data_IF_601624845279
#
_entry.id   IF_601624845279
#
_cell.length_a   1.000
_cell.length_b   1.000
_cell.length_c   1.000
_cell.angle_alpha   90.00
_cell.angle_beta   90.00
_cell.angle_gamma   90.00
#
_symmetry.space_group_name_H-M   'P 1'
#
loop_
_entity.id
_entity.type
_entity.pdbx_description
1 polymer ?
#
# COMPACT_ATOMS: atom_id res chain seq x y z
N UNK A 1 -21.27 32.31 -65.00
CA UNK A 1 -20.59 32.82 -63.81
C UNK A 1 -19.08 33.08 -64.11
N UNK A 2 -18.45 33.98 -64.06
CA UNK A 2 -17.55 34.39 -64.51
C UNK A 2 -16.03 34.71 -63.79
N UNK A 3 -15.75 33.33 -63.59
CA UNK A 3 -14.46 33.46 -62.86
C UNK A 3 -13.45 34.39 -63.60
N UNK A 4 -13.13 35.60 -62.65
CA UNK A 4 -11.88 36.47 -63.27
C UNK A 4 -10.75 36.04 -63.49
N UNK A 5 -10.30 35.41 -64.66
CA UNK A 5 -8.94 34.93 -64.94
C UNK A 5 -7.31 35.55 -63.43
N UNK A 6 -7.68 35.20 -62.66
CA UNK A 6 -6.58 34.90 -61.33
C UNK A 6 -5.25 34.52 -62.07
N UNK A 7 -4.28 35.88 -62.22
CA UNK A 7 -3.55 35.55 -62.77
C UNK A 7 -2.07 34.77 -61.54
N UNK A 8 -1.63 33.46 -62.16
CA UNK A 8 -1.17 32.58 -61.38
C UNK A 8 -0.23 32.88 -60.61
N UNK A 9 0.51 33.97 -60.72
CA UNK A 9 1.78 34.90 -60.04
C UNK A 9 0.52 35.72 -58.78
N UNK A 10 0.17 36.41 -58.65
CA UNK A 10 -0.64 36.64 -57.80
C UNK A 10 -1.15 35.29 -57.09
N UNK A 11 -1.86 34.42 -57.27
CA UNK A 11 -2.37 33.33 -56.67
C UNK A 11 -0.91 32.71 -55.62
N UNK A 12 -0.08 32.65 -56.40
CA UNK A 12 0.92 32.07 -55.60
C UNK A 12 2.08 32.90 -54.75
N UNK A 13 2.02 34.37 -54.76
CA UNK A 13 2.47 35.26 -53.64
C UNK A 13 1.48 35.55 -52.61
N UNK A 14 0.41 35.08 -52.75
CA UNK A 14 -0.88 34.99 -51.57
C UNK A 14 -0.25 33.96 -51.08
N UNK A 15 0.01 32.53 -51.54
CA UNK A 15 0.16 31.38 -50.70
C UNK A 15 1.53 31.56 -50.00
N UNK A 16 2.72 32.14 -50.42
CA UNK A 16 4.20 31.93 -50.22
C UNK A 16 4.10 32.90 -49.13
N UNK A 17 3.02 34.45 -49.12
CA UNK A 17 3.17 35.10 -48.11
C UNK A 17 2.44 34.42 -46.27
N UNK A 18 0.74 33.31 -47.11
CA UNK A 18 0.91 32.86 -45.98
C UNK A 18 1.20 31.89 -45.32
N UNK A 19 2.61 31.23 -46.03
CA UNK A 19 3.45 29.88 -45.15
C UNK A 19 4.35 30.69 -44.20
N UNK A 20 4.81 32.10 -45.10
CA UNK A 20 5.78 33.08 -44.32
C UNK A 20 4.99 33.71 -42.66
N UNK A 21 3.42 33.42 -42.89
CA UNK A 21 3.20 34.32 -41.01
C UNK A 21 2.90 32.82 -40.34
N UNK A 22 2.61 31.80 -41.00
CA UNK A 22 2.22 30.34 -40.35
C UNK A 22 3.59 29.96 -39.12
N UNK A 23 4.95 30.11 -40.41
CA UNK A 23 6.07 29.94 -40.02
C UNK A 23 6.82 30.64 -38.58
N UNK A 24 6.05 32.22 -38.59
CA UNK A 24 6.48 33.40 -37.70
C UNK A 24 5.46 33.12 -36.46
N UNK A 25 4.37 32.46 -36.63
CA UNK A 25 3.51 32.11 -35.49
C UNK A 25 3.65 30.77 -34.91
N UNK A 26 4.35 30.23 -35.80
CA UNK A 26 4.76 28.84 -34.91
C UNK A 26 5.66 28.72 -33.85
N UNK A 27 4.95 28.19 -32.37
CA UNK A 27 5.91 28.49 -31.48
C UNK A 27 7.29 28.08 -31.61
N UNK A 28 8.07 28.65 -31.40
CA UNK A 28 9.48 27.73 -30.94
C UNK A 28 9.41 26.11 -30.83
N UNK A 29 9.79 25.33 -31.61
CA UNK A 29 10.01 23.94 -31.05
C UNK A 29 10.74 23.67 -30.08
N UNK A 30 11.50 24.84 -29.21
CA UNK A 30 12.25 24.96 -27.80
C UNK A 30 11.30 25.11 -26.39
N UNK A 31 10.03 25.04 -27.01
CA UNK A 31 9.19 24.82 -26.00
C UNK A 31 8.15 23.74 -25.49
N UNK A 32 8.76 22.50 -26.25
CA UNK A 32 8.43 21.52 -24.80
C UNK A 32 8.70 22.12 -23.72
N UNK A 33 7.52 22.86 -23.21
CA UNK A 33 7.64 22.71 -21.55
C UNK A 33 8.30 21.86 -21.01
N UNK A 34 9.39 21.63 -20.52
CA UNK A 34 9.41 20.16 -19.61
C UNK A 34 8.38 20.00 -18.51
N UNK A 35 7.88 19.02 -18.72
CA UNK A 35 6.62 18.45 -17.89
C UNK A 35 7.41 18.62 -16.35
N UNK A 36 6.86 19.52 -15.21
CA UNK A 36 7.46 19.37 -14.34
C UNK A 36 6.58 18.71 -13.62
N UNK A 37 7.11 17.19 -14.18
CA UNK A 37 6.47 16.07 -13.03
C UNK A 37 6.36 16.54 -11.86
N UNK A 38 5.26 17.35 -11.29
CA UNK A 38 5.14 17.17 -9.59
C UNK A 38 5.49 15.80 -9.15
N UNK A 39 6.72 15.68 -8.32
CA UNK A 39 7.26 14.86 -7.92
C UNK A 39 6.21 14.71 -6.64
N UNK A 40 5.41 13.77 -6.53
CA UNK A 40 4.54 13.08 -5.39
C UNK A 40 5.65 12.63 -4.48
N UNK A 41 5.91 13.40 -3.48
CA UNK A 41 6.36 13.13 -2.16
C UNK A 41 5.61 11.93 -1.94
N UNK A 42 6.22 11.00 -2.24
CA UNK A 42 5.46 9.40 -1.13
C UNK A 42 6.06 9.87 0.62
N UNK A 43 4.91 10.00 1.02
CA UNK A 43 5.05 10.29 2.52
C UNK A 43 5.84 9.58 2.73
N UNK A 44 6.85 9.53 3.84
CA UNK A 44 7.89 8.49 4.13
C UNK A 44 7.05 7.32 4.92
N UNK A 45 7.27 6.27 4.52
CA UNK A 45 6.07 5.34 5.63
C UNK A 45 6.60 5.46 7.17
N UNK A 46 5.71 5.73 7.75
CA UNK A 46 6.24 6.06 9.16
C UNK A 46 5.82 4.51 9.32
N UNK A 47 6.99 3.88 10.42
CA UNK A 47 7.23 2.37 10.92
C UNK A 47 7.11 2.29 12.45
N UNK A 48 6.48 1.32 13.09
CA UNK A 48 6.50 1.39 14.66
C UNK A 48 7.07 -0.17 14.85
N UNK A 49 7.58 0.04 15.55
CA UNK A 49 8.13 -0.69 16.46
C UNK A 49 6.76 -2.07 17.61
N UNK A 50 6.81 -2.68 17.11
CA UNK A 50 5.90 -3.97 17.21
C UNK A 50 6.32 -4.90 18.62
N UNK A 51 6.08 -5.32 19.78
CA UNK A 51 6.61 -6.52 20.31
C UNK A 51 5.50 -7.55 19.95
N UNK A 52 6.19 -8.73 20.11
CA UNK A 52 5.22 -9.62 19.37
C UNK A 52 5.59 -11.15 20.37
N UNK A 53 5.14 -12.17 20.96
CA UNK A 53 5.59 -13.12 21.61
C UNK A 53 4.74 -14.27 20.47
N UNK A 54 5.93 -15.04 20.22
CA UNK A 54 6.32 -15.85 18.95
C UNK A 54 6.47 -17.25 19.65
N UNK A 55 5.92 -18.44 19.06
CA UNK A 55 6.29 -20.11 18.85
C UNK A 55 6.90 -20.59 17.62
N UNK A 56 8.37 -20.59 18.00
CA UNK A 56 9.05 -21.35 17.14
C UNK A 56 8.69 -23.32 16.88
N UNK A 57 7.75 -23.54 15.48
CA UNK A 57 7.59 -24.96 15.93
C UNK A 57 8.61 -26.34 16.68
N UNK A 58 8.36 -26.87 17.82
CA UNK A 58 8.68 -27.72 18.34
C UNK A 58 9.24 -27.11 19.94
N UNK A 59 9.02 -25.71 19.92
CA UNK A 59 8.99 -25.12 20.96
C UNK A 59 7.69 -25.09 22.04
N UNK A 60 7.87 -25.58 23.12
CA UNK A 60 7.24 -25.80 24.27
C UNK A 60 6.71 -23.69 25.14
N UNK A 61 7.54 -22.80 24.73
CA UNK A 61 7.68 -21.44 25.25
C UNK A 61 8.00 -20.79 24.11
N UNK A 62 6.72 -19.57 24.39
CA UNK A 62 6.78 -18.49 24.03
C UNK A 62 8.33 -17.30 23.88
N UNK A 63 8.49 -16.75 22.79
CA UNK A 63 9.82 -16.25 22.42
C UNK A 63 9.74 -14.74 22.36
N UNK A 64 9.69 -13.75 22.82
CA UNK A 64 9.69 -12.24 22.26
C UNK A 64 10.44 -12.19 21.68
N UNK A 65 10.03 -10.90 20.37
CA UNK A 65 10.61 -10.72 19.30
C UNK A 65 10.01 -8.67 19.23
N UNK A 66 10.81 -8.33 18.19
CA UNK A 66 10.00 -7.04 17.75
C UNK A 66 9.80 -7.46 16.11
N UNK A 67 8.71 -6.51 15.70
CA UNK A 67 8.68 -6.34 14.43
C UNK A 67 8.11 -4.88 14.08
N UNK A 68 9.45 -4.59 13.18
CA UNK A 68 8.75 -3.04 12.22
C UNK A 68 7.98 -3.35 11.28
N UNK A 69 6.39 -2.51 11.85
CA UNK A 69 5.76 -2.67 10.91
C UNK A 69 5.50 -1.09 10.22
N UNK A 70 4.31 -0.87 9.38
CA UNK A 70 3.60 -0.05 8.42
C UNK A 70 3.21 0.82 9.74
N UNK A 71 2.72 2.04 10.47
CA UNK A 71 2.19 2.64 11.40
C UNK A 71 0.57 2.10 10.86
N UNK A 72 -0.64 2.10 11.37
CA UNK A 72 -1.67 1.53 10.65
C UNK A 72 -2.56 1.67 12.28
N UNK A 73 -3.78 1.35 12.42
CA UNK A 73 -4.54 0.85 13.31
C UNK A 73 -4.31 -0.21 14.58
N UNK A 74 -4.53 -0.22 15.87
CA UNK A 74 -4.09 -0.85 16.43
C UNK A 74 -4.79 -2.36 16.20
N UNK A 75 -5.81 -2.85 15.82
CA UNK A 75 -6.80 -3.55 14.70
C UNK A 75 -5.90 -4.24 13.69
N UNK A 76 -5.15 -3.63 12.91
CA UNK A 76 -4.07 -3.76 11.78
C UNK A 76 -2.80 -4.41 12.04
N UNK A 77 -2.09 -3.71 12.93
CA UNK A 77 -0.93 -4.10 13.68
C UNK A 77 -1.08 -5.34 14.38
N UNK A 78 -2.58 -5.74 15.22
CA UNK A 78 -2.50 -6.84 15.74
C UNK A 78 -2.75 -7.74 14.60
N UNK A 79 -3.33 -8.02 13.62
CA UNK A 79 -3.59 -8.80 12.36
C UNK A 79 -2.45 -9.11 12.12
N UNK A 80 -1.55 -7.92 11.70
CA UNK A 80 -0.27 -7.67 11.09
C UNK A 80 0.99 -9.16 11.85
N UNK A 81 1.05 -8.49 13.11
CA UNK A 81 1.64 -9.32 14.40
C UNK A 81 1.24 -10.59 14.40
N UNK A 82 0.21 -11.44 14.43
CA UNK A 82 -0.79 -12.26 14.52
C UNK A 82 -0.53 -13.38 12.90
N UNK A 83 -0.39 -12.93 12.03
CA UNK A 83 -0.16 -13.31 10.89
C UNK A 83 1.19 -13.76 10.64
N UNK A 84 2.20 -12.61 11.54
CA UNK A 84 3.66 -13.32 11.39
C UNK A 84 4.15 -14.29 12.41
N UNK A 85 3.14 -14.43 13.79
CA UNK A 85 3.47 -15.24 14.45
C UNK A 85 2.96 -16.82 14.04
N UNK A 86 2.08 -16.45 12.89
CA UNK A 86 1.04 -17.91 12.79
C UNK A 86 2.32 -18.37 11.56
N UNK A 87 2.93 -17.76 10.59
CA UNK A 87 3.68 -18.02 9.75
C UNK A 87 4.50 -18.90 10.33
N UNK A 88 5.47 -18.22 11.56
CA UNK A 88 6.61 -18.84 11.85
C UNK A 88 5.87 -20.41 12.61
N UNK A 89 5.01 -20.66 13.38
CA UNK A 89 4.64 -21.68 13.80
C UNK A 89 4.16 -23.18 13.09
N UNK A 90 3.21 -22.46 11.97
CA UNK A 90 3.07 -23.32 11.08
C UNK A 90 2.44 -22.97 9.76
N UNK A 91 3.34 -23.88 8.82
CA UNK A 91 2.98 -23.63 6.92
C UNK A 91 1.29 -23.52 6.48
N UNK A 92 0.95 -24.25 7.71
CA UNK A 92 -0.73 -25.31 7.02
C UNK A 92 -1.55 -24.45 8.29
N UNK A 93 -1.08 -23.36 9.11
CA UNK A 93 -2.29 -22.45 10.03
C UNK A 93 -2.46 -21.27 9.04
N UNK A 94 -3.50 -20.66 9.02
CA UNK A 94 -4.09 -19.33 8.47
C UNK A 94 -4.39 -18.81 9.64
N UNK A 95 -4.41 -17.48 9.85
CA UNK A 95 -5.69 -17.15 10.59
C UNK A 95 -6.30 -16.35 9.23
N UNK A 96 -7.55 -16.40 9.61
CA UNK A 96 -8.85 -15.94 8.86
C UNK A 96 -9.49 -15.07 9.32
N UNK A 97 -9.67 -14.50 10.60
CA UNK A 97 -10.44 -13.08 11.13
C UNK A 97 -9.95 -12.84 12.40
N UNK A 98 -10.14 -11.67 13.12
CA UNK A 98 -10.27 -11.46 14.05
C UNK A 98 -11.35 -10.40 14.35
N UNK A 99 -12.05 -10.46 15.35
CA UNK A 99 -13.13 -9.52 16.12
C UNK A 99 -12.97 -9.20 17.11
N UNK A 100 -13.50 -7.83 17.30
CA UNK A 100 -13.15 -7.23 18.61
C UNK A 100 -14.03 -7.28 19.41
N UNK A 101 -14.19 -7.40 20.65
CA UNK A 101 -15.21 -6.94 22.06
C UNK A 101 -14.60 -6.10 22.75
N UNK A 102 -15.39 -5.33 23.32
CA UNK A 102 -14.69 -4.13 24.55
C UNK A 102 -13.84 -4.69 25.43
N UNK A 103 -13.93 -6.14 25.66
CA UNK A 103 -12.71 -6.57 26.94
C UNK A 103 -12.29 -7.97 26.05
N UNK A 104 -12.54 -8.39 24.63
CA UNK A 104 -12.52 -9.75 24.15
C UNK A 104 -11.66 -9.57 23.00
N UNK A 105 -11.30 -10.21 22.75
CA UNK A 105 -10.65 -10.57 21.12
C UNK A 105 -10.54 -11.82 20.79
N UNK A 106 -11.34 -12.36 19.62
CA UNK A 106 -11.95 -13.24 19.10
C UNK A 106 -11.03 -13.68 18.10
N UNK A 107 -10.30 -14.79 17.62
CA UNK A 107 -9.56 -15.46 16.52
C UNK A 107 -9.93 -16.29 15.95
N UNK A 108 -10.33 -16.60 14.53
CA UNK A 108 -10.75 -17.87 13.67
C UNK A 108 -9.34 -17.87 12.96
N UNK A 109 -9.34 -19.27 13.26
CA UNK A 109 -8.40 -20.03 12.25
C UNK A 109 -9.17 -21.13 11.94
N UNK A 110 -8.21 -21.26 10.46
CA UNK A 110 -8.82 -22.97 9.40
C UNK A 110 -8.38 -24.00 10.87
N UNK A 111 -7.70 -23.85 11.92
CA UNK A 111 -7.49 -25.59 12.76
C UNK A 111 -7.60 -24.80 13.93
N UNK A 112 -8.13 -24.85 15.03
CA UNK A 112 -8.31 -24.78 16.57
C UNK A 112 -7.27 -25.72 17.08
N UNK A 113 -6.76 -27.20 16.67
CA UNK A 113 -5.62 -27.54 17.29
C UNK A 113 -4.60 -26.98 17.44
N UNK A 114 -4.31 -26.16 18.33
CA UNK A 114 -2.97 -25.10 18.73
C UNK A 114 -2.00 -25.11 20.18
N UNK A 115 -0.91 -25.04 20.05
CA UNK A 115 -0.35 -26.13 21.35
C UNK A 115 -0.97 -24.71 22.30
N UNK A 116 -0.53 -24.96 23.48
CA UNK A 116 -1.18 -24.11 24.54
C UNK A 116 -0.04 -23.37 24.70
N UNK A 117 1.18 -23.37 24.76
CA UNK A 117 2.39 -22.64 24.17
C UNK A 117 2.15 -21.29 23.18
N UNK A 118 1.56 -21.88 22.05
CA UNK A 118 0.73 -20.98 20.73
C UNK A 118 0.08 -19.77 21.61
N UNK A 119 -1.26 -20.18 22.13
CA UNK A 119 -2.58 -19.69 22.53
C UNK A 119 -1.71 -18.79 23.75
N UNK A 120 -0.80 -19.01 24.87
CA UNK A 120 -0.39 -18.38 25.56
C UNK A 120 0.58 -16.93 24.92
N UNK A 121 1.06 -17.63 23.78
CA UNK A 121 2.02 -16.15 23.34
C UNK A 121 0.74 -15.36 22.08
N UNK A 122 -0.24 -15.94 21.75
CA UNK A 122 -1.26 -15.12 21.44
C UNK A 122 -1.97 -14.14 22.20
N UNK A 123 -2.13 -14.51 23.67
CA UNK A 123 -3.00 -13.75 24.25
C UNK A 123 -1.73 -12.68 24.90
N UNK A 124 -0.45 -13.15 25.18
CA UNK A 124 0.80 -11.86 25.38
C UNK A 124 0.59 -11.00 24.51
N UNK A 125 0.60 -11.31 22.98
CA UNK A 125 0.47 -10.52 22.34
C UNK A 125 -0.46 -9.84 21.91
N UNK A 126 -1.82 -10.19 22.23
CA UNK A 126 -3.03 -9.03 22.19
C UNK A 126 -2.53 -8.15 23.58
N UNK A 127 -2.30 -8.57 24.29
CA UNK A 127 -2.07 -7.74 25.85
C UNK A 127 -1.27 -6.91 25.36
N UNK A 128 -0.32 -7.14 24.83
CA UNK A 128 0.89 -6.01 24.60
C UNK A 128 0.38 -5.23 23.85
N UNK A 129 -0.20 -5.36 22.32
CA UNK A 129 -0.64 -4.54 21.65
C UNK A 129 -2.01 -3.57 21.75
N UNK A 130 -3.15 -4.51 22.20
CA UNK A 130 -4.19 -4.15 22.75
C UNK A 130 -4.46 -3.61 23.82
N UNK A 131 -4.03 -3.94 25.24
CA UNK A 131 -3.83 -3.78 26.29
C UNK A 131 -5.54 -5.15 26.79
N UNK A 132 -6.04 -5.72 25.48
CA UNK A 132 -7.24 -6.54 26.20
C UNK A 132 -6.24 -8.04 26.59
N UNK A 133 -6.68 -8.53 27.58
CA UNK A 133 -6.19 -9.87 27.69
C UNK A 133 -6.94 -11.10 27.80
N UNK A 134 -7.91 -11.30 27.40
CA UNK A 134 -9.05 -11.97 27.14
C UNK A 134 -9.34 -12.49 25.97
N UNK A 135 -8.61 -13.49 25.30
CA UNK A 135 -8.74 -13.92 23.94
C UNK A 135 -9.88 -15.32 23.97
N UNK A 136 -10.42 -15.61 23.16
CA UNK A 136 -11.39 -16.80 22.67
C UNK A 136 -10.90 -17.27 21.32
N UNK A 137 -11.00 -18.42 20.97
CA UNK A 137 -11.00 -18.88 19.42
C UNK A 137 -12.35 -19.34 19.05
N UNK A 138 -12.79 -18.77 17.68
CA UNK A 138 -14.15 -19.10 17.04
C UNK A 138 -14.32 -20.43 15.90
#
# INVERSE_FOLDING_TARGET
MNLKKIDLTIVLAVIVALLVIITLLMPSRDKIKEIEVKKVEVKKEEMVEVTVYGVTKGSDSPNKYTLTLKEASTSDLLKSAVEDMVKKYSSDLELINIYFSDDKVYYEFNNKDLSEAFLNALQMTTQEITGVEEINLL
#
